data_IF_781510864055
#
_entry.id   IF_781510864055
#
_cell.length_a   1.000
_cell.length_b   1.000
_cell.length_c   1.000
_cell.angle_alpha   90.00
_cell.angle_beta   90.00
_cell.angle_gamma   90.00
#
_symmetry.space_group_name_H-M   'P 1'
#
loop_
_entity.id
_entity.type
_entity.pdbx_description
1 polymer ?
#
# COMPACT_ATOMS: atom_id res chain seq x y z
N UNK A 1 -25.10 -2.35 12.54
CA UNK A 1 -24.72 -2.67 11.13
C UNK A 1 -24.05 -1.25 11.09
N UNK A 2 -22.36 -1.85 10.04
CA UNK A 2 -21.74 -0.85 9.66
C UNK A 2 -21.83 -0.25 8.40
N UNK A 3 -22.24 1.10 8.08
CA UNK A 3 -22.65 1.94 6.79
C UNK A 3 -21.66 1.36 5.68
N UNK A 4 -22.20 1.48 4.49
CA UNK A 4 -21.42 0.89 3.26
C UNK A 4 -19.97 1.90 3.31
N UNK A 5 -20.76 3.37 3.61
CA UNK A 5 -19.52 4.54 3.46
C UNK A 5 -18.57 3.96 4.39
N UNK A 6 -18.42 3.78 5.69
CA UNK A 6 -18.00 2.96 6.57
C UNK A 6 -17.13 1.85 6.46
N UNK A 7 -17.76 0.64 5.93
CA UNK A 7 -17.28 -0.57 4.65
C UNK A 7 -15.79 -0.09 3.86
N UNK A 8 -16.51 1.14 3.21
CA UNK A 8 -15.70 1.18 2.05
C UNK A 8 -14.48 2.12 2.58
N UNK A 9 -14.74 3.11 3.41
CA UNK A 9 -13.47 3.86 4.47
C UNK A 9 -12.61 3.13 4.92
N UNK A 10 -12.99 1.94 5.55
CA UNK A 10 -11.93 0.65 6.20
C UNK A 10 -11.08 0.16 5.24
N UNK A 11 -12.12 -0.53 3.89
CA UNK A 11 -10.77 -1.05 3.12
C UNK A 11 -9.87 0.16 2.11
N UNK A 12 -10.41 1.63 2.14
CA UNK A 12 -9.83 2.32 1.39
C UNK A 12 -8.63 2.96 2.21
N UNK A 13 -8.67 2.45 3.89
CA UNK A 13 -7.84 2.49 4.83
C UNK A 13 -6.12 1.54 4.79
N UNK A 14 -7.22 0.79 3.98
CA UNK A 14 -6.13 -0.24 3.96
C UNK A 14 -5.24 -0.08 2.49
N UNK A 15 -6.04 0.52 1.45
CA UNK A 15 -4.86 0.71 0.34
C UNK A 15 -3.78 2.29 0.43
N UNK A 16 -3.94 3.22 1.53
CA UNK A 16 -3.40 3.99 2.07
C UNK A 16 -2.36 3.49 3.09
N UNK A 17 -2.73 2.60 3.49
CA UNK A 17 -1.22 2.03 4.42
C UNK A 17 -0.62 1.25 3.64
N UNK A 18 -1.05 0.44 3.00
CA UNK A 18 -0.50 -0.57 1.87
C UNK A 18 0.71 0.74 0.58
N UNK A 19 0.47 1.79 -0.07
CA UNK A 19 0.91 2.44 -0.47
C UNK A 19 2.13 3.09 0.18
N UNK A 20 2.00 3.43 1.94
CA UNK A 20 2.42 4.33 2.55
C UNK A 20 3.96 3.07 2.52
N UNK A 21 3.66 1.99 3.29
CA UNK A 21 4.55 0.94 3.40
C UNK A 21 5.42 1.06 2.10
N UNK A 22 4.87 0.84 0.56
CA UNK A 22 5.60 0.83 -0.41
C UNK A 22 6.12 1.68 -0.69
N UNK A 23 5.75 3.10 -0.56
CA UNK A 23 6.36 4.50 -0.64
C UNK A 23 7.24 4.86 0.04
N UNK A 24 7.74 4.54 1.44
CA UNK A 24 8.77 4.83 2.65
C UNK A 24 9.75 3.30 2.27
N UNK A 25 9.01 2.39 2.25
CA UNK A 25 10.32 1.09 2.00
C UNK A 25 10.57 1.39 0.54
N UNK A 26 10.58 2.20 -0.06
CA UNK A 26 11.17 2.10 -1.86
C UNK A 26 11.55 2.89 -1.98
N UNK A 27 12.06 4.39 -0.89
CA UNK A 27 12.51 5.38 -1.10
C UNK A 27 13.58 5.26 0.47
N UNK A 28 13.57 4.63 1.06
CA UNK A 28 15.20 3.95 2.03
C UNK A 28 15.53 3.28 1.56
N UNK A 29 14.73 2.32 0.40
CA UNK A 29 15.64 1.40 -0.02
C UNK A 29 17.09 1.98 -1.33
N UNK A 30 16.18 2.92 -1.75
CA UNK A 30 16.94 3.63 -3.12
C UNK A 30 18.24 4.63 -2.23
N UNK A 31 17.90 4.81 -0.86
CA UNK A 31 18.50 5.63 0.33
C UNK A 31 19.60 4.97 0.20
N UNK A 32 19.38 3.80 0.90
CA UNK A 32 20.50 2.37 1.51
C UNK A 32 21.49 2.06 -0.17
N UNK A 33 20.60 2.11 -1.50
CA UNK A 33 21.54 1.94 -2.56
C UNK A 33 22.48 2.79 -2.67
N UNK A 34 22.14 4.27 -2.60
CA UNK A 34 23.21 5.29 -3.09
C UNK A 34 24.46 5.11 -2.48
N UNK A 35 23.93 4.87 -0.84
CA UNK A 35 24.76 4.57 0.27
C UNK A 35 26.14 3.24 0.08
N UNK A 36 25.74 2.70 -0.86
CA UNK A 36 26.09 1.50 -1.27
C UNK A 36 27.72 2.00 -2.16
N UNK A 37 26.65 2.27 -3.14
CA UNK A 37 27.29 2.94 -4.61
C UNK A 37 28.26 4.31 -4.12
N UNK A 38 28.39 4.87 -2.93
CA UNK A 38 29.10 5.76 -2.56
C UNK A 38 30.43 4.99 -1.81
N UNK A 39 30.50 3.56 -1.80
CA UNK A 39 32.31 2.79 -1.23
C UNK A 39 31.68 2.62 0.47
N UNK A 40 30.48 3.08 0.67
CA UNK A 40 29.86 2.82 2.14
C UNK A 40 29.33 1.48 2.70
N UNK A 41 29.97 0.37 1.54
CA UNK A 41 29.21 -0.94 1.48
C UNK A 41 29.77 -1.58 3.07
N UNK A 42 28.79 -1.57 4.47
CA UNK A 42 28.72 -2.66 5.17
C UNK A 42 27.97 -3.61 5.61
N UNK A 43 28.29 -4.86 5.94
CA UNK A 43 27.19 -5.87 6.74
C UNK A 43 25.66 -5.54 6.99
N UNK A 44 26.05 -4.12 7.50
CA UNK A 44 24.50 -3.14 8.18
C UNK A 44 23.75 -2.86 6.56
N UNK A 45 24.80 -2.58 5.73
CA UNK A 45 23.85 -1.72 4.71
C UNK A 45 23.30 -3.29 3.62
N UNK A 46 23.93 -4.01 3.98
CA UNK A 46 23.44 -5.65 3.11
C UNK A 46 22.13 -6.13 3.82
N UNK A 47 21.90 -6.13 4.69
CA UNK A 47 21.02 -6.57 5.54
C UNK A 47 19.69 -5.39 5.60
N UNK A 48 20.51 -4.52 5.86
CA UNK A 48 18.80 -2.67 5.20
C UNK A 48 18.24 -2.98 3.84
N UNK A 49 19.15 -3.05 3.03
CA UNK A 49 18.62 -3.24 1.81
C UNK A 49 17.84 -4.62 1.47
N UNK A 50 18.12 -5.18 2.09
CA UNK A 50 17.14 -6.86 2.42
C UNK A 50 15.64 -6.77 3.16
N UNK A 51 15.72 -6.18 4.39
CA UNK A 51 14.76 -5.78 5.49
C UNK A 51 14.04 -4.90 4.01
N UNK A 52 14.43 -3.53 3.57
CA UNK A 52 13.30 -2.80 2.77
C UNK A 52 12.81 -3.08 1.24
N UNK A 53 13.53 -4.65 0.87
CA UNK A 53 13.29 -4.91 -0.12
C UNK A 53 11.88 -5.66 0.20
N UNK A 54 12.19 -7.04 1.64
CA UNK A 54 10.95 -7.61 2.03
C UNK A 54 10.21 -6.56 2.03
N UNK A 55 9.87 -5.63 2.67
CA UNK A 55 9.16 -4.69 2.97
C UNK A 55 8.20 -3.73 2.07
N UNK A 56 8.94 -3.83 0.71
CA UNK A 56 8.29 -3.60 -0.69
C UNK A 56 7.53 -4.62 -1.12
N UNK A 57 7.76 -6.22 -1.22
CA UNK A 57 7.27 -7.08 -1.53
C UNK A 57 5.93 -7.36 -0.73
N UNK A 58 5.93 -7.00 0.57
CA UNK A 58 5.32 -6.66 1.97
C UNK A 58 3.85 -6.05 1.55
N UNK A 59 4.27 -4.81 0.82
CA UNK A 59 3.34 -3.76 0.49
C UNK A 59 2.85 -4.11 -0.55
N UNK A 60 3.37 -4.50 -1.45
CA UNK A 60 2.68 -4.93 -2.81
C UNK A 60 1.85 -6.24 -2.65
N UNK A 61 2.11 -7.09 -1.76
CA UNK A 61 1.02 -7.77 -1.24
C UNK A 61 -0.18 -7.43 -0.97
N UNK A 62 0.33 -6.57 0.18
CA UNK A 62 -1.03 -5.51 0.62
C UNK A 62 -2.30 -4.80 -0.59
N UNK A 63 -0.90 -4.56 -1.44
CA UNK A 63 -2.43 -3.37 -2.57
C UNK A 63 -3.30 -4.53 -3.24
N UNK A 64 -2.62 -6.14 -3.50
CA UNK A 64 -3.09 -6.88 -4.46
C UNK A 64 -4.18 -7.16 -3.59
N UNK A 65 -4.21 -7.67 -2.04
CA UNK A 65 -5.41 -7.92 -1.05
C UNK A 65 -6.66 -6.97 -0.88
N UNK A 66 -6.09 -5.26 -0.93
CA UNK A 66 -6.95 -4.72 -1.28
C UNK A 66 -7.57 -4.47 -2.62
N UNK A 67 -7.28 -4.25 -3.80
CA UNK A 67 -7.75 -4.83 -4.93
C UNK A 67 -8.98 -5.87 -4.98
N UNK A 68 -8.68 -7.27 -4.40
CA UNK A 68 -9.29 -8.52 -3.88
C UNK A 68 -10.69 -8.04 -3.15
N UNK A 69 -10.31 -7.51 -2.29
CA UNK A 69 -11.57 -6.97 -1.46
C UNK A 69 -12.27 -6.07 -1.57
N UNK A 70 -11.81 -5.09 -2.46
CA UNK A 70 -12.65 -4.57 -3.29
C UNK A 70 -13.76 -4.75 -4.07
N UNK A 71 -12.87 -5.66 -4.78
CA UNK A 71 -13.89 -6.31 -6.06
C UNK A 71 -14.65 -7.31 -5.59
N UNK A 72 -14.63 -8.08 -4.10
CA UNK A 72 -15.85 -8.95 -3.32
C UNK A 72 -16.32 -7.82 -2.98
N UNK A 73 -16.34 -6.69 -2.64
CA UNK A 73 -17.19 -5.82 -2.18
C UNK A 73 -18.32 -5.06 -2.99
N UNK A 74 -17.50 -4.71 -4.64
CA UNK A 74 -18.39 -4.52 -5.36
C UNK A 74 -19.20 -5.03 -6.17
N UNK A 75 -18.76 -6.74 -6.07
CA UNK A 75 -19.88 -8.10 -6.58
C UNK A 75 -20.86 -8.21 -5.64
N UNK A 76 -21.00 -7.66 -4.33
CA UNK A 76 -21.62 -7.33 -3.63
C UNK A 76 -22.82 -6.37 -3.31
N UNK A 77 -22.44 -5.29 -3.13
CA UNK A 77 -22.94 -3.87 -3.25
C UNK A 77 -23.33 -3.32 -4.66
N UNK A 78 -22.52 -3.61 -5.31
CA UNK A 78 -22.70 -3.00 -6.99
C UNK A 78 -21.47 -2.12 -7.23
N UNK A 79 -21.27 -1.85 -8.17
CA UNK A 79 -19.86 -1.09 -8.86
C UNK A 79 -20.11 0.06 -8.25
N UNK A 80 -19.02 0.72 -7.50
CA UNK A 80 -19.16 2.07 -6.82
C UNK A 80 -19.83 2.21 -5.63
N UNK A 81 -20.28 1.03 -5.02
CA UNK A 81 -20.67 1.60 -4.04
C UNK A 81 -20.21 2.09 -2.46
N UNK A 82 -20.75 2.92 -1.90
CA UNK A 82 -20.00 4.19 -0.53
C UNK A 82 -19.39 4.63 -1.12
N UNK A 83 -18.77 4.73 -2.94
CA UNK A 83 -17.71 5.99 -3.19
C UNK A 83 -18.97 7.25 -2.58
N UNK A 84 -18.08 8.34 -2.22
CA UNK A 84 -18.75 9.96 -2.18
C UNK A 84 -18.40 10.70 -2.98
N UNK A 85 -17.48 10.06 -4.10
CA UNK A 85 -17.67 10.86 -4.91
C UNK A 85 -18.21 10.91 -6.53
N UNK A 86 -19.25 10.06 -6.57
CA UNK A 86 -20.42 10.20 -7.66
C UNK A 86 -21.24 11.03 -7.04
N UNK A 87 -21.44 11.72 -5.89
CA UNK A 87 -22.57 12.39 -5.87
C UNK A 87 -22.28 13.79 -5.76
N UNK A 88 -21.05 14.51 -6.05
CA UNK A 88 -20.61 15.57 -5.93
C UNK A 88 -21.47 16.16 -7.76
N UNK A 89 -21.81 15.70 -8.38
CA UNK A 89 -22.12 16.32 -9.79
C UNK A 89 -23.35 16.54 -10.41
N UNK A 90 -24.22 16.79 -9.12
CA UNK A 90 -25.88 17.06 -9.00
C UNK A 90 -25.97 18.69 -8.56
#
# INVERSE_FOLDING_TARGET
MASLIQQRLAIDRIRVRALWIVYVSAGMFILGGALVLSGTMTPFSVVSLLIWACAIVGGITEVRRYRRALREFEAEHGIGAGDQTSGADS
#
